data_IF_559693110787
#
_entry.id   IF_559693110787
#
_cell.length_a   1.000
_cell.length_b   1.000
_cell.length_c   1.000
_cell.angle_alpha   90.00
_cell.angle_beta   90.00
_cell.angle_gamma   90.00
#
_symmetry.space_group_name_H-M   'P 1'
#
loop_
_entity.id
_entity.type
_entity.pdbx_description
1 polymer ?
#
# COMPACT_ATOMS: atom_id res chain seq x y z
N UNK A 1 10.86 22.49 0.00
CA UNK A 1 11.10 21.37 -0.31
C UNK A 1 11.07 21.34 -1.85
N UNK A 2 11.42 22.71 -2.37
CA UNK A 2 12.13 23.13 -3.76
C UNK A 2 12.81 23.31 -3.89
N UNK A 3 14.07 22.84 -4.02
CA UNK A 3 15.64 23.25 -4.16
C UNK A 3 15.60 23.63 -6.14
N UNK A 4 16.20 24.36 -5.90
CA UNK A 4 17.11 24.92 -7.27
C UNK A 4 17.63 23.62 -7.75
N UNK A 5 18.04 22.85 -7.36
CA UNK A 5 19.38 21.83 -8.01
C UNK A 5 18.52 20.70 -7.23
N UNK A 6 18.37 19.53 -7.96
CA UNK A 6 17.75 18.04 -6.67
C UNK A 6 19.32 17.44 -6.56
N UNK A 7 19.25 17.43 -5.33
CA UNK A 7 20.48 16.15 -5.09
C UNK A 7 20.83 14.84 -5.58
N UNK A 8 21.51 14.20 -6.11
CA UNK A 8 21.37 12.93 -6.40
C UNK A 8 21.32 11.96 -6.09
N UNK A 9 21.61 12.33 -4.77
CA UNK A 9 21.86 11.16 -3.22
C UNK A 9 21.57 11.91 -2.13
N UNK A 10 20.14 12.54 -1.81
CA UNK A 10 20.35 12.97 -0.09
C UNK A 10 20.73 12.38 0.97
N UNK A 11 21.75 12.86 1.55
CA UNK A 11 22.79 12.47 2.90
C UNK A 11 23.67 11.10 2.23
N UNK A 12 23.83 11.11 1.15
CA UNK A 12 24.66 9.69 0.59
C UNK A 12 24.04 8.56 0.58
N UNK A 13 22.99 8.54 0.90
CA UNK A 13 22.41 7.00 1.49
C UNK A 13 22.52 6.09 0.35
N UNK A 14 22.53 6.09 -0.89
CA UNK A 14 22.57 4.94 -1.69
C UNK A 14 23.88 4.78 -1.96
N UNK A 15 25.05 5.88 -1.76
CA UNK A 15 26.37 5.56 -1.62
C UNK A 15 26.49 4.84 -0.32
N UNK A 16 25.64 4.86 0.82
CA UNK A 16 26.23 3.96 2.05
C UNK A 16 25.25 2.61 1.75
N UNK A 17 24.64 2.66 1.51
CA UNK A 17 23.97 1.05 0.72
C UNK A 17 24.03 0.14 0.19
N UNK A 18 25.23 1.10 -0.77
CA UNK A 18 25.71 0.04 -1.80
C UNK A 18 27.25 0.18 -1.31
N UNK A 19 28.15 0.44 -0.20
CA UNK A 19 29.12 -0.04 0.63
C UNK A 19 28.83 -1.00 1.08
N UNK A 20 27.17 -1.00 1.99
CA UNK A 20 26.92 -2.19 3.10
C UNK A 20 26.88 -3.32 2.78
N UNK A 21 25.95 -3.29 0.69
CA UNK A 21 25.76 -4.39 0.51
C UNK A 21 26.50 -5.16 -0.31
N UNK A 22 27.90 -4.31 -0.58
CA UNK A 22 29.07 -4.89 -1.28
C UNK A 22 29.99 -5.54 0.00
N UNK A 23 30.02 -5.16 1.33
CA UNK A 23 30.44 -5.74 2.54
C UNK A 23 29.68 -7.24 2.44
N UNK A 24 28.29 -7.16 2.82
CA UNK A 24 27.60 -8.27 2.60
C UNK A 24 27.90 -9.35 2.17
N UNK A 25 27.62 -8.92 0.50
CA UNK A 25 28.30 -9.90 -0.52
C UNK A 25 30.14 -10.66 -0.29
N UNK A 26 30.75 -9.86 -0.09
CA UNK A 26 32.10 -9.80 0.43
C UNK A 26 32.48 -11.47 1.46
N UNK A 27 31.08 -11.14 2.56
CA UNK A 27 31.33 -12.18 3.14
C UNK A 27 30.26 -13.08 3.05
N UNK A 28 29.71 -13.21 2.21
CA UNK A 28 28.71 -14.16 1.78
C UNK A 28 27.16 -13.72 2.65
N UNK A 29 27.10 -13.11 3.13
CA UNK A 29 25.77 -12.57 3.88
C UNK A 29 24.21 -12.02 2.93
N UNK A 30 23.09 -12.79 3.84
CA UNK A 30 21.90 -12.09 3.29
C UNK A 30 21.65 -10.79 3.51
N UNK A 31 21.01 -9.72 2.65
CA UNK A 31 20.28 -8.48 3.11
C UNK A 31 19.05 -8.77 2.98
N UNK A 32 18.14 -8.32 3.89
CA UNK A 32 17.11 -7.50 4.27
C UNK A 32 16.62 -6.18 4.42
N UNK A 33 15.94 -5.45 3.15
CA UNK A 33 16.50 -3.52 3.17
C UNK A 33 14.61 -3.35 3.68
N UNK A 34 14.53 -2.58 4.14
CA UNK A 34 13.38 -2.05 5.48
C UNK A 34 13.36 -0.31 4.93
N UNK A 35 12.60 -0.12 4.06
CA UNK A 35 12.25 1.23 4.10
C UNK A 35 10.66 1.73 4.47
N UNK A 36 9.92 2.79 4.23
CA UNK A 36 8.52 3.10 4.67
C UNK A 36 8.33 3.49 2.99
N UNK A 37 8.36 4.33 2.33
CA UNK A 37 7.85 4.23 1.06
C UNK A 37 8.47 3.45 -0.01
N UNK A 38 7.43 2.56 -0.76
CA UNK A 38 8.09 1.98 -1.50
C UNK A 38 8.59 2.93 -3.04
N UNK A 39 9.35 2.10 -3.59
CA UNK A 39 9.90 2.59 -4.91
C UNK A 39 9.20 2.57 -6.17
N UNK A 40 7.81 2.19 -6.56
CA UNK A 40 6.89 1.87 -7.41
C UNK A 40 5.95 2.81 -7.27
N UNK A 41 6.30 3.87 -5.95
CA UNK A 41 4.95 4.35 -5.78
C UNK A 41 4.70 5.79 -6.73
N UNK A 42 3.75 6.26 -6.98
CA UNK A 42 3.44 7.41 -7.51
C UNK A 42 4.31 8.79 -7.00
N UNK A 43 4.23 8.63 -5.69
CA UNK A 43 5.18 9.47 -5.31
C UNK A 43 6.56 9.55 -4.69
N UNK A 44 6.88 8.83 -5.18
CA UNK A 44 8.28 8.55 -5.78
C UNK A 44 9.19 9.08 -6.81
N UNK A 45 10.02 9.71 -6.27
CA UNK A 45 11.18 10.55 -7.52
C UNK A 45 11.68 9.67 -8.61
N UNK A 46 11.24 9.30 -9.59
CA UNK A 46 11.92 8.97 -10.70
C UNK A 46 13.40 8.38 -10.80
N UNK A 47 14.03 9.62 -10.64
CA UNK A 47 15.89 8.97 -10.59
C UNK A 47 16.10 8.20 -9.50
N UNK A 48 15.96 8.44 -8.05
CA UNK A 48 15.89 7.95 -7.08
C UNK A 48 15.58 6.36 -6.82
N UNK A 49 14.27 5.90 -7.47
CA UNK A 49 13.56 4.77 -7.64
C UNK A 49 14.75 4.04 -9.17
N UNK A 50 14.96 5.16 -9.67
CA UNK A 50 15.42 4.23 -10.94
C UNK A 50 17.23 3.95 -10.17
N UNK A 51 17.75 4.98 -9.56
CA UNK A 51 19.03 4.42 -8.94
C UNK A 51 18.92 3.01 -8.25
N UNK A 52 18.09 3.36 -7.13
CA UNK A 52 17.99 1.97 -6.79
C UNK A 52 17.33 0.93 -6.91
N UNK A 53 16.78 0.96 -8.38
CA UNK A 53 16.66 -0.66 -8.85
C UNK A 53 17.92 -0.73 -9.52
N UNK A 54 18.98 -0.12 -10.02
CA UNK A 54 19.96 -0.44 -10.44
C UNK A 54 20.73 -0.96 -8.72
N UNK A 55 20.99 -0.44 -7.51
CA UNK A 55 21.27 -1.27 -6.72
C UNK A 55 21.11 -2.59 -6.42
N UNK A 56 19.57 -2.87 -6.49
CA UNK A 56 18.85 -4.15 -6.36
C UNK A 56 19.34 -5.04 -7.73
N UNK A 57 19.46 -4.66 -8.75
CA UNK A 57 19.80 -5.31 -10.11
C UNK A 57 21.32 -5.69 -9.86
N UNK A 58 22.25 -5.06 -9.12
CA UNK A 58 23.84 -5.35 -9.17
C UNK A 58 23.75 -6.44 -7.81
N UNK A 59 23.09 -6.46 -6.81
CA UNK A 59 22.85 -6.91 -5.84
C UNK A 59 21.60 -7.96 -5.59
N UNK A 60 21.02 -8.47 -6.47
CA UNK A 60 20.13 -9.44 -6.43
C UNK A 60 20.10 -10.67 -5.74
N UNK A 61 21.68 -11.27 -5.89
CA UNK A 61 22.08 -12.42 -5.54
C UNK A 61 22.43 -11.97 -3.54
N UNK A 62 22.75 -11.18 -3.35
CA UNK A 62 22.84 -10.75 -1.58
C UNK A 62 21.37 -10.51 -1.05
N UNK A 63 20.38 -9.50 -1.55
CA UNK A 63 19.28 -9.11 -1.40
C UNK A 63 18.16 -10.17 -1.37
N UNK A 64 17.83 -10.68 0.06
CA UNK A 64 16.77 -11.39 0.27
C UNK A 64 15.31 -11.27 0.19
N UNK A 65 15.14 -9.62 0.54
CA UNK A 65 13.71 -9.44 0.01
C UNK A 65 14.18 -7.72 1.09
N UNK A 66 12.97 -7.00 0.03
CA UNK A 66 12.53 -5.70 0.62
C UNK A 66 11.11 -5.75 1.10
N UNK A 67 11.32 -4.78 2.06
CA UNK A 67 10.09 -4.60 2.88
C UNK A 67 9.67 -2.99 2.76
N UNK A 68 7.93 -2.20 2.56
CA UNK A 68 7.61 -0.76 2.86
C UNK A 68 6.53 -0.85 3.54
N UNK A 69 6.26 0.06 3.75
CA UNK A 69 4.71 0.10 4.19
C UNK A 69 3.95 1.48 3.65
N UNK A 70 3.64 2.78 3.77
CA UNK A 70 3.07 3.43 2.89
C UNK A 70 2.02 3.49 2.79
N UNK A 71 1.36 2.67 1.63
CA UNK A 71 0.43 2.49 1.03
C UNK A 71 -0.76 2.43 1.43
N UNK A 72 -0.80 1.80 3.28
CA UNK A 72 -1.36 1.31 3.79
C UNK A 72 -2.00 -0.11 3.75
N UNK A 73 -2.31 -0.45 2.42
CA UNK A 73 -3.05 -2.05 1.71
C UNK A 73 -1.91 -2.78 1.69
N UNK A 74 -2.66 -4.06 1.30
CA UNK A 74 -1.93 -5.49 1.37
C UNK A 74 -1.37 -5.63 -0.15
N UNK A 75 -0.36 -5.00 -0.70
CA UNK A 75 0.25 -4.82 -1.46
C UNK A 75 1.86 -5.41 -1.62
N UNK A 76 2.64 -5.73 -3.22
CA UNK A 76 3.54 -6.03 -2.80
C UNK A 76 4.12 -5.44 -4.36
N UNK A 77 5.46 -5.11 -4.89
CA UNK A 77 5.69 -4.85 -6.00
C UNK A 77 7.25 -5.60 -6.43
N UNK A 78 7.02 -6.03 -7.88
CA UNK A 78 8.35 -6.94 -8.41
C UNK A 78 8.91 -5.58 -9.32
N UNK A 79 10.38 -5.48 -9.22
CA UNK A 79 11.44 -5.35 -10.19
C UNK A 79 11.94 -6.13 -11.17
N UNK A 80 12.26 -6.30 -11.97
CA UNK A 80 12.82 -7.33 -13.83
C UNK A 80 14.08 -6.57 -14.12
N UNK A 81 15.06 -7.52 -14.37
CA UNK A 81 16.17 -7.13 -15.11
C UNK A 81 15.98 -6.84 -16.51
N UNK A 82 14.53 -7.34 -17.31
CA UNK A 82 14.49 -6.69 -18.54
C UNK A 82 12.92 -6.11 -18.30
N UNK A 83 12.45 -4.96 -17.89
CA UNK A 83 10.88 -4.50 -17.47
C UNK A 83 10.72 -4.89 -19.11
N UNK A 84 10.84 -4.87 -19.95
CA UNK A 84 9.85 -4.67 -21.23
C UNK A 84 9.89 -6.34 -21.48
N UNK A 85 10.37 -7.18 -20.93
CA UNK A 85 10.37 -8.69 -21.04
C UNK A 85 9.80 -9.02 -19.73
N UNK A 86 8.55 -8.96 -19.01
CA UNK A 86 8.30 -9.47 -17.56
C UNK A 86 7.86 -11.23 -17.41
N UNK A 87 8.62 -11.72 -17.12
CA UNK A 87 8.37 -13.03 -17.04
C UNK A 87 8.91 -13.56 -15.63
N UNK A 88 8.44 -14.50 -15.50
CA UNK A 88 9.24 -15.08 -14.07
C UNK A 88 10.46 -15.55 -13.97
N UNK A 89 11.61 -15.37 -14.83
CA UNK A 89 12.83 -15.67 -15.45
C UNK A 89 13.68 -14.46 -15.00
N UNK A 90 12.78 -13.35 -15.46
CA UNK A 90 13.33 -11.88 -15.29
C UNK A 90 13.15 -11.00 -14.10
N UNK A 91 12.11 -11.77 -13.06
CA UNK A 91 11.98 -11.35 -11.81
C UNK A 91 13.40 -11.07 -10.80
N UNK A 92 13.39 -10.36 -10.59
CA UNK A 92 14.75 -10.08 -9.72
C UNK A 92 14.22 -9.83 -8.27
N UNK A 93 13.73 -9.38 -7.82
CA UNK A 93 13.39 -8.64 -6.49
C UNK A 93 11.76 -8.74 -6.41
N UNK A 94 11.40 -8.83 -5.04
CA UNK A 94 10.21 -8.68 -4.22
C UNK A 94 10.44 -8.45 -3.62
N UNK A 95 8.84 -7.25 -3.62
CA UNK A 95 9.13 -5.46 -2.38
C UNK A 95 7.72 -6.42 -1.46
N UNK A 96 7.71 -6.57 -0.25
CA UNK A 96 6.68 -6.43 0.53
C UNK A 96 5.95 -5.09 0.82
N UNK A 97 4.86 -4.95 0.75
CA UNK A 97 4.44 -3.64 1.37
C UNK A 97 3.34 -4.00 1.90
N UNK A 98 3.58 -3.83 3.16
CA UNK A 98 2.74 -3.81 4.55
C UNK A 98 1.47 -3.23 4.46
N UNK A 99 0.21 -3.48 5.02
CA UNK A 99 -0.88 -3.00 5.38
C UNK A 99 -0.64 -2.43 6.78
N UNK A 100 -1.82 -1.21 6.92
CA UNK A 100 -1.39 -0.28 8.17
C UNK A 100 -2.44 -1.07 9.17
N UNK A 101 -1.53 -0.66 10.68
CA UNK A 101 -2.47 -0.94 11.64
C UNK A 101 -3.66 0.23 11.86
N UNK A 102 -3.71 1.15 11.39
CA UNK A 102 -4.25 2.38 11.79
C UNK A 102 -5.68 2.24 10.48
N UNK A 103 -6.62 1.99 11.07
CA UNK A 103 -8.23 1.76 10.33
C UNK A 103 -8.29 2.97 9.04
N UNK A 104 -7.37 3.39 8.70
CA UNK A 104 -8.01 4.32 7.82
C UNK A 104 -8.73 4.01 6.15
N UNK A 105 -8.10 2.81 6.13
CA UNK A 105 -8.19 2.10 4.82
C UNK A 105 -8.59 0.75 4.97
N UNK A 106 -9.12 0.20 5.62
CA UNK A 106 -9.40 -1.21 6.32
C UNK A 106 -9.31 -1.35 7.61
N UNK A 107 -9.31 -2.83 7.64
CA UNK A 107 -9.47 -3.13 8.83
C UNK A 107 -7.89 -3.05 9.50
N UNK A 108 -7.69 -2.55 10.89
CA UNK A 108 -5.80 -2.70 11.19
C UNK A 108 -5.68 -3.96 10.91
N UNK A 109 -4.07 -4.17 10.41
CA UNK A 109 -3.73 -5.09 10.44
C UNK A 109 -1.82 -5.47 10.66
N UNK A 110 -1.66 -6.67 11.16
CA UNK A 110 0.04 -6.40 10.82
C UNK A 110 0.19 -8.45 10.36
N UNK A 111 1.87 -8.19 9.80
CA UNK A 111 2.17 -9.27 9.11
C UNK A 111 3.03 -10.25 9.98
N UNK A 112 3.12 -11.34 9.84
CA UNK A 112 4.02 -11.95 10.42
C UNK A 112 4.78 -12.88 9.19
N UNK A 113 6.12 -13.44 9.21
CA UNK A 113 6.90 -13.50 8.00
C UNK A 113 7.90 -15.06 8.35
N UNK A 114 7.78 -15.85 8.09
CA UNK A 114 8.24 -16.86 8.02
C UNK A 114 9.46 -17.16 7.23
N UNK A 115 11.14 -17.27 7.23
CA UNK A 115 11.79 -17.12 7.32
C UNK A 115 13.15 -18.39 7.09
N UNK A 116 13.49 -17.96 5.75
CA UNK A 116 14.69 -19.67 6.13
C UNK A 116 16.15 -19.16 6.86
N UNK A 117 16.36 -19.98 7.66
CA UNK A 117 17.48 -19.24 8.84
C UNK A 117 18.60 -18.99 8.14
N UNK A 118 18.81 -20.20 6.68
CA UNK A 118 20.05 -20.07 6.09
C UNK A 118 20.35 -19.23 4.69
N UNK A 119 19.10 -18.94 4.10
CA UNK A 119 18.81 -18.03 2.98
C UNK A 119 18.21 -16.70 3.37
N UNK A 120 17.81 -16.71 4.21
CA UNK A 120 17.21 -15.21 4.99
C UNK A 120 15.97 -15.08 3.69
N UNK A 121 15.58 -16.25 2.95
CA UNK A 121 13.84 -16.12 1.80
C UNK A 121 13.28 -16.08 2.79
N UNK A 122 12.16 -15.32 2.28
CA UNK A 122 10.66 -15.65 2.68
C UNK A 122 10.35 -17.23 2.48
N UNK A 123 9.71 -17.65 3.06
CA UNK A 123 8.94 -18.98 3.55
C UNK A 123 7.45 -18.97 3.04
N UNK A 124 6.87 -17.72 3.83
CA UNK A 124 5.95 -17.39 3.98
C UNK A 124 5.11 -16.27 4.55
N UNK A 125 3.84 -15.77 4.30
CA UNK A 125 4.34 -14.63 5.07
C UNK A 125 2.40 -14.85 4.88
N UNK A 126 1.91 -14.50 6.63
CA UNK A 126 0.90 -14.73 7.69
C UNK A 126 0.22 -13.32 7.59
N UNK A 127 -0.82 -12.93 7.43
CA UNK A 127 -1.53 -11.71 7.59
C UNK A 127 -2.52 -11.81 8.73
N UNK A 128 -2.70 -11.16 9.69
CA UNK A 128 -3.71 -11.32 10.84
C UNK A 128 -4.42 -9.98 10.92
N UNK A 129 -5.74 -9.73 10.66
CA UNK A 129 -6.38 -8.38 11.27
C UNK A 129 -7.56 -8.20 12.20
N UNK A 130 -8.18 -7.49 12.45
CA UNK A 130 -9.02 -7.10 13.51
C UNK A 130 -10.08 -6.91 13.18
N UNK A 131 -11.21 -7.15 12.77
CA UNK A 131 -12.45 -6.99 11.86
C UNK A 131 -13.29 -5.58 13.29
N UNK A 132 -13.02 -4.33 12.42
CA UNK A 132 -13.09 -3.16 13.10
C UNK A 132 -14.69 -3.13 13.17
N UNK A 133 -15.98 -3.80 12.39
CA UNK A 133 -17.11 -4.15 12.54
C UNK A 133 -17.44 -5.04 14.09
N UNK A 134 -16.84 -5.54 14.67
CA UNK A 134 -17.15 -6.41 15.61
C UNK A 134 -17.18 -5.60 16.84
N UNK A 135 -18.63 -6.01 17.61
CA UNK A 135 -19.08 -5.42 18.78
C UNK A 135 -17.95 -5.45 19.89
N UNK A 136 -16.92 -5.76 19.82
CA UNK A 136 -16.08 -6.19 20.72
C UNK A 136 -14.40 -5.14 20.49
N UNK A 137 -14.80 -4.46 19.00
CA UNK A 137 -13.42 -3.95 18.26
C UNK A 137 -12.70 -2.96 19.39
N UNK A 138 -13.51 -2.51 19.71
CA UNK A 138 -13.33 -0.68 21.02
C UNK A 138 -12.64 -1.36 22.11
N UNK A 139 -13.05 -2.53 22.54
CA UNK A 139 -12.83 -2.81 23.85
C UNK A 139 -11.28 -3.55 24.16
N UNK A 140 -11.44 -4.75 23.12
CA UNK A 140 -10.78 -6.16 23.34
C UNK A 140 -10.93 -6.79 21.94
N UNK A 141 -10.19 -6.11 20.86
CA UNK A 141 -10.18 -6.65 19.55
C UNK A 141 -9.58 -7.93 19.33
N UNK A 142 -10.46 -8.69 18.66
CA UNK A 142 -9.72 -9.94 18.37
C UNK A 142 -8.67 -10.03 17.31
N UNK A 143 -7.79 -10.44 16.86
CA UNK A 143 -7.01 -10.63 15.90
C UNK A 143 -7.08 -12.23 15.44
N UNK A 144 -7.50 -12.03 14.01
CA UNK A 144 -8.01 -13.55 12.96
C UNK A 144 -6.95 -13.25 12.07
N UNK A 145 -5.95 -14.33 11.64
CA UNK A 145 -5.77 -15.07 10.84
C UNK A 145 -6.73 -14.46 9.37
N UNK A 146 -6.29 -13.58 8.66
CA UNK A 146 -7.11 -13.01 7.05
C UNK A 146 -6.24 -13.98 6.21
N UNK A 147 -5.19 -13.91 5.67
CA UNK A 147 -4.82 -15.05 4.97
C UNK A 147 -3.21 -15.39 5.27
N UNK A 148 -2.99 -16.84 4.51
CA UNK A 148 -1.42 -17.23 4.50
C UNK A 148 -1.22 -17.29 3.08
N UNK A 149 0.24 -16.51 2.60
CA UNK A 149 0.29 -16.87 1.15
C UNK A 149 0.61 -18.03 0.12
N UNK A 150 0.89 -19.07 1.21
CA UNK A 150 1.04 -20.25 0.84
C UNK A 150 -0.38 -21.37 0.72
N UNK A 151 -0.96 -20.84 1.38
CA UNK A 151 -2.43 -21.64 1.99
C UNK A 151 -3.23 -20.71 0.59
N UNK A 152 -2.78 -19.90 0.41
CA UNK A 152 -3.96 -18.85 -1.05
C UNK A 152 -3.50 -19.28 -2.07
N UNK A 153 -2.09 -18.93 -2.58
CA UNK A 153 -1.23 -18.56 -4.37
C UNK A 153 -0.83 -20.04 -4.24
N UNK A 154 0.16 -20.38 -3.03
CA UNK A 154 0.95 -21.20 -3.13
C UNK A 154 0.24 -22.59 -3.72
N UNK A 155 -0.75 -23.00 -2.83
CA UNK A 155 -2.19 -23.77 -3.30
C UNK A 155 -2.03 -24.27 -4.83
N UNK A 156 -2.62 -23.17 -5.62
CA UNK A 156 -3.20 -22.59 -6.62
C UNK A 156 -1.82 -22.55 -7.57
N UNK A 157 -0.39 -22.32 -7.30
CA UNK A 157 0.91 -22.75 -8.27
C UNK A 157 1.39 -23.79 -8.04
N UNK A 158 1.08 -24.94 -7.12
CA UNK A 158 1.90 -25.93 -6.69
C UNK A 158 2.66 -25.79 -5.86
N UNK A 159 3.36 -24.38 -5.10
CA UNK A 159 4.22 -24.21 -4.35
C UNK A 159 3.28 -24.29 -2.92
N UNK A 160 3.49 -25.90 -2.06
CA UNK A 160 3.09 -25.94 -1.12
C UNK A 160 3.91 -26.32 0.23
N UNK A 161 5.43 -26.78 -0.37
CA UNK A 161 6.16 -26.91 0.69
C UNK A 161 6.42 -25.91 1.49
N UNK A 162 6.28 -26.13 2.88
CA UNK A 162 6.89 -25.37 3.92
C UNK A 162 8.00 -24.71 3.71
N UNK A 163 9.16 -25.28 2.98
CA UNK A 163 10.52 -24.92 2.76
C UNK A 163 10.91 -24.46 1.61
N UNK A 164 9.67 -24.17 0.89
CA UNK A 164 9.82 -23.61 -0.88
C UNK A 164 9.75 -21.84 0.04
N UNK A 165 10.78 -20.95 -0.53
CA UNK A 165 10.88 -19.77 -0.89
C UNK A 165 9.80 -19.08 -1.94
N UNK A 166 9.37 -18.11 -1.09
CA UNK A 166 8.18 -17.36 -2.02
C UNK A 166 9.05 -15.98 -3.07
N UNK A 167 9.75 -16.88 -3.84
CA UNK A 167 10.82 -15.96 -5.38
C UNK A 167 10.33 -14.91 -5.87
N UNK A 168 11.08 -13.74 -6.51
CA UNK A 168 9.95 -13.32 -7.05
C UNK A 168 9.36 -14.12 -8.08
N UNK A 169 10.00 -15.13 -9.38
CA UNK A 169 9.07 -15.78 -10.17
C UNK A 169 7.97 -16.17 -9.43
N UNK A 170 7.96 -16.65 -8.54
CA UNK A 170 6.66 -17.20 -7.40
C UNK A 170 5.68 -15.68 -7.99
N UNK A 171 6.03 -15.09 -7.14
CA UNK A 171 5.23 -13.40 -7.35
C UNK A 171 4.69 -12.99 -8.41
N UNK A 172 5.33 -13.18 -9.44
CA UNK A 172 5.44 -13.00 -10.61
C UNK A 172 4.24 -13.92 -11.48
N UNK A 173 4.20 -15.33 -10.80
CA UNK A 173 2.68 -16.48 -11.71
C UNK A 173 1.41 -15.82 -10.66
N UNK A 174 2.22 -15.20 -8.96
CA UNK A 174 0.60 -14.92 -8.89
C UNK A 174 0.22 -14.03 -9.62
N UNK A 175 1.16 -12.94 -10.17
CA UNK A 175 0.33 -11.66 -10.88
C UNK A 175 -0.25 -12.13 -12.42
N UNK A 176 0.62 -13.57 -12.91
CA UNK A 176 0.10 -14.33 -14.29
C UNK A 176 -1.45 -14.92 -13.82
N UNK A 177 -1.70 -15.52 -12.34
CA UNK A 177 -3.17 -16.06 -12.18
C UNK A 177 -4.14 -15.23 -12.15
N UNK A 178 -3.58 -13.69 -11.60
CA UNK A 178 -4.42 -12.84 -12.37
C UNK A 178 -5.11 -12.61 -12.63
N UNK A 179 -4.39 -12.33 -14.01
CA UNK A 179 -4.83 -11.81 -15.36
C UNK A 179 -5.52 -13.37 -15.76
N UNK A 180 -5.28 -14.41 -15.58
CA UNK A 180 -6.38 -15.68 -15.55
C UNK A 180 -7.33 -16.39 -15.42
N UNK A 181 -7.15 -16.14 -13.92
CA UNK A 181 -8.24 -16.19 -13.08
C UNK A 181 -8.98 -14.76 -12.57
N UNK A 182 -10.11 -14.91 -12.88
CA UNK A 182 -10.40 -13.09 -12.38
C UNK A 182 -11.15 -13.53 -10.77
N UNK A 183 -11.56 -14.71 -10.46
CA UNK A 183 -12.33 -14.83 -9.38
C UNK A 183 -10.82 -14.83 -8.19
N UNK A 184 -9.73 -15.16 -8.24
CA UNK A 184 -8.58 -15.05 -8.07
C UNK A 184 -8.11 -14.12 -7.59
N UNK A 185 -7.97 -13.16 -8.20
CA UNK A 185 -7.81 -11.71 -8.28
C UNK A 185 -8.91 -10.79 -7.98
N UNK A 186 -10.24 -10.89 -7.73
CA UNK A 186 -11.08 -10.31 -6.81
C UNK A 186 -10.88 -10.70 -5.56
N UNK A 187 -10.62 -11.43 -4.82
CA UNK A 187 -10.15 -12.04 -3.53
C UNK A 187 -8.71 -11.71 -3.45
N UNK A 188 -7.97 -11.28 -4.03
CA UNK A 188 -7.16 -10.26 -3.90
C UNK A 188 -6.99 -8.82 -3.48
N UNK A 189 -8.47 -8.45 -4.28
CA UNK A 189 -8.64 -6.76 -4.50
C UNK A 189 -9.60 -6.85 -2.71
N UNK A 190 -9.89 -7.97 -2.18
CA UNK A 190 -10.52 -7.45 -0.90
C UNK A 190 -9.47 -8.22 0.35
N UNK A 191 -8.68 -8.71 -0.27
CA UNK A 191 -7.27 -8.76 0.62
C UNK A 191 -6.54 -7.28 0.42
N UNK A 192 -6.34 -7.08 -0.41
CA UNK A 192 -5.70 -5.83 -0.60
C UNK A 192 -6.18 -4.96 0.49
N UNK A 193 -7.64 -4.65 0.75
CA UNK A 193 -8.35 -3.46 1.82
C UNK A 193 -8.61 -3.99 3.12
N UNK A 194 -7.70 -5.35 3.07
CA UNK A 194 -8.72 -5.85 4.34
C UNK A 194 -9.85 -6.31 4.50
N UNK A 195 -10.27 -7.01 3.31
CA UNK A 195 -12.11 -6.72 3.48
C UNK A 195 -12.95 -6.10 3.81
N UNK A 196 -12.37 -4.97 4.31
CA UNK A 196 -13.29 -3.61 4.06
C UNK A 196 -14.21 -3.24 2.67
N UNK A 197 -13.49 -3.13 1.70
CA UNK A 197 -13.98 -2.61 0.38
C UNK A 197 -13.93 -3.70 -0.77
N UNK A 198 -15.09 -4.31 -0.81
CA UNK A 198 -14.62 -5.26 -1.62
C UNK A 198 -15.91 -5.10 -3.12
N UNK A 199 -15.18 -3.45 -3.27
CA UNK A 199 -16.24 -3.31 -4.89
C UNK A 199 -15.33 -4.42 -5.25
N UNK A 200 -15.93 -4.48 -7.25
CA UNK A 200 -15.63 -5.18 -8.00
C UNK A 200 -14.16 -4.31 -8.48
N UNK A 201 -13.04 -4.80 -9.03
CA UNK A 201 -12.28 -4.45 -9.68
C UNK A 201 -11.87 -4.59 -11.13
N UNK A 202 -12.70 -4.42 -12.60
CA UNK A 202 -12.58 -4.91 -13.27
C UNK A 202 -12.58 -3.96 -14.57
N UNK A 203 -12.06 -4.91 -15.55
CA UNK A 203 -10.93 -3.87 -17.02
C UNK A 203 -9.90 -2.91 -16.75
N UNK A 204 -10.36 -1.80 -16.80
CA UNK A 204 -9.04 -0.92 -16.50
C UNK A 204 -8.39 -0.96 -15.43
N UNK A 205 -9.32 -0.75 -14.11
CA UNK A 205 -8.59 -1.32 -12.82
C UNK A 205 -8.31 -2.67 -12.52
N UNK A 206 -8.22 -3.60 -13.41
CA UNK A 206 -7.62 -4.63 -13.21
C UNK A 206 -6.26 -5.28 -13.41
N UNK A 207 -6.37 -4.11 -14.75
CA UNK A 207 -4.63 -4.21 -16.11
C UNK A 207 -4.12 -3.40 -15.14
N UNK A 208 -4.69 -2.35 -14.57
CA UNK A 208 -3.68 -1.04 -13.90
C UNK A 208 -3.35 -1.98 -12.45
N UNK A 209 -4.17 -2.34 -11.81
CA UNK A 209 -3.54 -3.00 -10.34
C UNK A 209 -2.37 -3.62 -10.80
N UNK A 210 -2.78 -5.38 -11.79
CA UNK A 210 -1.48 -5.96 -11.98
C UNK A 210 -0.69 -5.53 -12.51
N UNK A 211 0.07 -4.02 -13.31
CA UNK A 211 0.31 -3.44 -13.73
C UNK A 211 1.21 -2.50 -12.67
N UNK A 212 0.87 -2.06 -11.90
CA UNK A 212 1.18 -1.76 -10.67
C UNK A 212 2.33 -2.54 -9.46
N UNK A 213 1.31 -3.98 -9.65
CA UNK A 213 2.15 -4.72 -8.12
C UNK A 213 3.23 -5.16 -9.35
N UNK A 214 3.79 -5.68 -10.82
CA UNK A 214 4.48 -5.71 -11.52
C UNK A 214 5.53 -4.55 -11.96
N UNK A 215 5.65 -2.82 -11.39
CA UNK A 215 5.96 -1.67 -10.82
C UNK A 215 6.80 -1.19 -9.92
N UNK A 216 7.80 -2.66 -9.29
CA UNK A 216 8.70 -1.65 -8.63
C UNK A 216 9.58 -0.21 -8.43
N UNK A 217 9.53 0.12 -9.75
CA UNK A 217 10.56 1.73 -10.38
C UNK A 217 9.24 2.63 -11.10
N UNK A 218 9.38 3.68 -10.04
CA UNK A 218 8.60 4.32 -10.58
C UNK A 218 8.04 4.82 -11.72
N UNK A 219 9.20 5.33 -12.68
CA UNK A 219 8.74 5.46 -14.03
C UNK A 219 8.01 4.31 -15.15
N UNK A 220 7.66 3.34 -14.41
CA UNK A 220 6.81 2.45 -14.63
C UNK A 220 5.78 1.92 -14.56
N UNK A 221 5.49 3.15 -13.09
CA UNK A 221 4.03 2.37 -12.13
C UNK A 221 2.78 3.04 -13.10
N UNK A 222 1.98 2.54 -12.72
CA UNK A 222 0.28 2.27 -13.43
C UNK A 222 -0.45 3.13 -13.20
N UNK A 223 -0.18 4.32 -11.74
CA UNK A 223 -1.19 5.21 -11.57
C UNK A 223 -1.61 6.86 -12.82
N UNK A 224 -2.50 6.73 -12.92
CA UNK A 224 -3.16 7.43 -13.74
C UNK A 224 -3.03 8.90 -13.19
N UNK A 225 -1.95 9.87 -13.37
CA UNK A 225 -1.95 11.15 -13.49
C UNK A 225 -3.17 11.58 -13.73
N UNK A 226 -4.14 12.37 -13.51
CA UNK A 226 -5.09 12.88 -13.72
C UNK A 226 -4.60 14.18 -14.11
N UNK A 227 -4.35 15.28 -14.81
CA UNK A 227 -3.73 16.49 -14.15
C UNK A 227 -5.21 17.42 -13.86
N UNK A 228 -5.36 17.59 -12.99
CA UNK A 228 -6.01 18.89 -12.16
C UNK A 228 -5.01 20.04 -11.91
N UNK A 229 -5.01 21.42 -11.89
CA UNK A 229 -4.48 22.31 -11.19
C UNK A 229 -5.14 22.37 -9.97
N UNK A 230 -4.38 22.07 -8.65
CA UNK A 230 -4.41 22.33 -7.83
C UNK A 230 -3.94 23.64 -7.15
N UNK A 231 -4.12 24.69 -6.74
CA UNK A 231 -3.96 25.76 -5.92
C UNK A 231 -3.97 25.53 -4.26
N UNK A 232 -3.37 24.75 -3.45
CA UNK A 232 -3.23 24.83 -2.03
C UNK A 232 -3.42 26.51 -1.32
N UNK A 233 -4.57 27.22 -1.73
CA UNK A 233 -5.11 27.76 -0.83
C UNK A 233 -6.86 28.80 -1.16
N UNK A 234 -7.57 27.67 -0.99
CA UNK A 234 -8.95 28.18 -1.27
C UNK A 234 -9.92 27.03 -0.78
N UNK A 235 -10.86 27.55 -0.21
CA UNK A 235 -12.12 26.75 0.11
C UNK A 235 -13.07 25.77 -0.82
N UNK A 236 -12.43 25.36 -1.72
CA UNK A 236 -13.32 24.47 -2.56
C UNK A 236 -12.62 23.28 -3.78
N UNK A 237 -13.03 22.39 -3.31
CA UNK A 237 -13.32 20.88 -3.77
C UNK A 237 -11.88 20.62 -5.05
N UNK A 238 -11.01 20.50 -4.45
CA UNK A 238 -9.85 19.80 -5.18
C UNK A 238 -9.83 18.36 -4.86
N UNK A 239 -10.09 17.30 -6.31
CA UNK A 239 -9.48 15.87 -6.03
C UNK A 239 -8.10 15.88 -6.05
N UNK A 240 -7.66 14.64 -4.63
CA UNK A 240 -6.30 14.15 -4.59
C UNK A 240 -6.41 12.75 -4.71
N UNK A 241 -5.17 11.90 -6.01
CA UNK A 241 -5.22 10.74 -5.61
C UNK A 241 -5.12 10.35 -3.75
N UNK A 242 -5.91 9.75 -3.83
CA UNK A 242 -5.91 9.28 -1.92
C UNK A 242 -4.65 8.31 -2.14
N UNK A 243 -3.37 8.98 -2.06
CA UNK A 243 -2.37 8.00 -0.98
C UNK A 243 -3.33 8.46 0.34
N UNK A 244 -3.24 7.14 0.95
CA UNK A 244 -3.91 7.37 2.25
C UNK A 244 -2.75 7.91 3.46
N UNK A 245 -1.66 8.06 3.54
CA UNK A 245 -0.42 8.15 3.90
C UNK A 245 -0.63 10.37 3.58
N UNK A 246 -1.15 11.14 2.62
CA UNK A 246 -0.66 12.18 2.04
C UNK A 246 -2.08 13.11 1.87
N UNK A 247 -3.20 12.68 1.61
CA UNK A 247 -4.72 12.77 1.84
C UNK A 247 -5.23 12.90 2.87
N UNK A 248 -5.80 14.20 3.04
CA UNK A 248 -6.96 14.68 3.86
C UNK A 248 -8.52 13.56 3.85
N UNK A 249 -8.74 12.97 4.53
CA UNK A 249 -9.83 12.60 5.17
C UNK A 249 -11.30 13.56 5.18
N UNK A 250 -10.99 14.63 5.35
CA UNK A 250 -11.94 15.40 5.24
C UNK A 250 -13.27 15.65 4.14
N UNK A 251 -12.91 15.27 2.62
CA UNK A 251 -13.71 15.01 1.18
C UNK A 251 -14.14 14.14 1.70
N UNK A 252 -13.58 12.86 1.87
CA UNK A 252 -14.62 11.61 2.07
C UNK A 252 -15.65 11.81 3.18
N UNK A 253 -15.28 12.38 4.02
CA UNK A 253 -15.84 12.62 5.88
C UNK A 253 -17.07 13.30 5.34
N UNK A 254 -16.80 14.43 4.55
CA UNK A 254 -17.51 15.53 4.56
C UNK A 254 -18.77 14.84 3.53
N UNK A 255 -18.01 14.04 2.27
CA UNK A 255 -19.13 13.18 1.36
C UNK A 255 -19.89 11.95 1.63
N UNK A 256 -19.64 11.55 2.68
CA UNK A 256 -20.23 10.47 2.98
C UNK A 256 -21.37 10.94 4.43
N UNK A 257 -20.99 12.26 4.50
CA UNK A 257 -22.41 12.87 5.30
C UNK A 257 -23.37 13.83 4.07
N UNK A 258 -23.43 14.19 3.08
CA UNK A 258 -24.04 14.78 2.36
C UNK A 258 -25.18 14.13 1.38
N UNK A 259 -25.56 12.95 1.88
CA UNK A 259 -26.21 11.54 1.15
C UNK A 259 -27.06 11.99 2.69
N UNK A 260 -28.46 11.83 2.20
CA UNK A 260 -29.79 11.66 2.52
C UNK A 260 -29.42 10.58 3.77
N UNK A 261 -28.88 9.61 4.07
CA UNK A 261 -28.56 8.67 4.93
C UNK A 261 -27.54 9.17 6.06
N UNK A 262 -26.39 9.39 5.11
CA UNK A 262 -25.69 10.34 6.11
C UNK A 262 -25.98 11.26 6.87
N UNK A 263 -26.70 12.23 6.18
CA UNK A 263 -27.43 13.22 7.37
C UNK A 263 -28.36 12.97 8.30
N UNK A 264 -28.99 12.14 7.88
CA UNK A 264 -29.98 11.16 8.79
C UNK A 264 -29.57 11.05 9.75
N UNK A 265 -28.11 9.91 9.98
CA UNK A 265 -27.08 9.48 10.71
C UNK A 265 -26.23 10.75 11.45
N UNK A 266 -25.45 11.58 10.82
CA UNK A 266 -25.21 12.64 11.58
C UNK A 266 -26.53 13.28 12.72
N UNK A 267 -27.67 13.72 11.87
CA UNK A 267 -28.65 14.16 13.13
C UNK A 267 -29.10 13.11 14.17
N UNK A 268 -28.94 12.58 13.87
CA UNK A 268 -29.12 11.03 14.97
C UNK A 268 -28.21 11.05 16.06
N UNK A 269 -26.96 11.16 15.64
CA UNK A 269 -25.92 11.38 16.63
C UNK A 269 -25.78 12.69 17.43
N UNK A 270 -26.02 14.03 16.40
CA UNK A 270 -25.72 15.23 17.43
C UNK A 270 -27.18 15.41 18.59
N UNK A 271 -28.69 14.67 18.09
CA UNK A 271 -29.34 14.54 18.75
C UNK A 271 -28.95 13.80 19.67
N UNK A 272 -28.50 12.23 19.86
CA UNK A 272 -27.70 11.88 20.91
C UNK A 272 -27.01 12.57 21.99
N UNK A 273 -26.24 12.85 21.21
CA UNK A 273 -25.21 13.94 22.30
C UNK A 273 -25.75 15.26 22.91
N UNK A 274 -26.62 15.84 22.25
CA UNK A 274 -26.69 17.30 22.63
C UNK A 274 -28.41 17.69 22.71
N UNK A 275 -28.93 16.35 22.62
CA UNK A 275 -30.44 16.45 22.48
C UNK A 275 -31.23 17.33 21.63
N UNK A 276 -32.45 16.73 21.58
CA UNK A 276 -32.87 17.06 20.03
C UNK A 276 -33.21 18.59 19.65
N UNK A 277 -33.20 19.65 21.15
CA UNK A 277 -33.29 21.36 20.69
C UNK A 277 -32.20 21.53 19.81
N UNK A 278 -30.59 20.39 19.64
CA UNK A 278 -29.50 21.32 18.89
C UNK A 278 -30.53 21.39 17.03
N UNK A 279 -31.14 20.45 16.76
CA UNK A 279 -31.71 20.62 15.51
C UNK A 279 -32.88 21.61 14.75
N UNK A 280 -32.99 22.97 16.45
CA UNK A 280 -33.67 23.68 16.22
C UNK A 280 -33.24 25.05 16.76
N UNK A 281 -31.51 25.10 16.97
CA UNK A 281 -30.46 25.99 16.95
C UNK A 281 -30.15 26.79 15.85
N UNK A 282 -30.71 27.86 15.53
CA UNK A 282 -29.88 28.78 14.54
C UNK A 282 -28.96 29.26 15.14
N UNK A 283 -28.45 28.90 13.74
CA UNK A 283 -26.52 29.69 13.84
C UNK A 283 -27.25 31.19 13.47
N UNK A 284 -26.48 31.84 14.40
CA UNK A 284 -26.62 33.48 13.84
C UNK A 284 -26.00 33.57 12.98
N UNK A 285 -26.29 34.54 11.92
CA UNK A 285 -25.65 35.28 10.40
C UNK A 285 -24.34 36.07 10.56
N UNK A 286 -23.77 35.60 12.11
CA UNK A 286 -22.61 36.95 12.43
C UNK A 286 -21.63 35.95 13.12
N UNK A 287 -21.83 34.75 13.20
CA UNK A 287 -21.09 33.39 14.18
C UNK A 287 -19.57 33.60 13.76
N UNK A 288 -18.95 33.92 14.47
CA UNK A 288 -17.46 34.10 14.34
C UNK A 288 -16.49 32.94 14.83
N UNK A 289 -16.17 31.88 14.06
CA UNK A 289 -15.20 31.13 14.18
C UNK A 289 -13.96 31.55 14.22
N UNK A 290 -12.78 31.76 15.28
CA UNK A 290 -11.41 31.80 14.93
C UNK A 290 -11.26 33.93 14.92
N UNK A 291 -12.21 34.29 14.13
CA UNK A 291 -12.30 35.25 13.67
C UNK A 291 -12.44 35.82 12.14
N UNK A 292 -12.61 34.56 11.34
CA UNK A 292 -13.77 34.45 10.39
C UNK A 292 -15.02 34.81 11.16
N UNK A 293 -15.94 35.91 10.44
CA UNK A 293 -17.61 35.63 9.93
C UNK A 293 -17.82 34.76 8.24
N UNK A 294 -18.68 33.71 9.26
CA UNK A 294 -19.10 33.08 7.90
C UNK A 294 -20.29 33.42 7.55
#
# INVERSE_FOLDING_TARGET
>A
MYEKNWESDPSGMFAWLVSQLQTAETAGERVWILGHMPMGASDAFHDASYYFDLIIQRFDATIAAVFYGHTHKDEFELSYSDYTNQDFSTATMMSYIAPALTPTSGNPTFRVYDVDPVTFGILDMTVYYADITSDTYQTNPTWEVLYSVKDTYGRLLGVTDTAAELTPAFWHNVTALFESDDAVFQEYIGRKTRNYDTSACTGTCKTAEICQLRAAQSQYNCVSVKPGINFKRDTTSGVVTAGECDGSQAIPVLSSIADLTGVQALQDALVSVLGSSILNTTVPSNYTVYGATI
#
